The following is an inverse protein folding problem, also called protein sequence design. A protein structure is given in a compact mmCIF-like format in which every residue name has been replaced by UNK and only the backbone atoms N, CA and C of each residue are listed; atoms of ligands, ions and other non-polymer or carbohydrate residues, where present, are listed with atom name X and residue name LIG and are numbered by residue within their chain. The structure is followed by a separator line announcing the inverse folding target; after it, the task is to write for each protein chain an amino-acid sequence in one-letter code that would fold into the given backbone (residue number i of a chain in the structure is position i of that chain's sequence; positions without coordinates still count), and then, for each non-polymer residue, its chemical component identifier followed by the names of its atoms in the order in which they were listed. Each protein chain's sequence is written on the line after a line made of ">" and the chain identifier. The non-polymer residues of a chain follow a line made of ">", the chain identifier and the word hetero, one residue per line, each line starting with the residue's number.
data_IF_954105333834
#
_entry.id   IF_954105333834
#
_cell.length_a   1.000
_cell.length_b   1.000
_cell.length_c   1.000
_cell.angle_alpha   90.00
_cell.angle_beta   90.00
_cell.angle_gamma   90.00
#
_symmetry.space_group_name_H-M   'P 1'
#
loop_
_entity.id
_entity.type
_entity.pdbx_description
1 polymer ?
#
# COMPACT_ATOMS: atom_id res chain seq x y z
N UNK A 1 -5.27 0.50 14.95
CA UNK A 1 -6.45 1.46 14.30
C UNK A 1 -6.74 0.53 13.43
N UNK A 2 -7.22 -0.18 13.11
CA UNK A 2 -8.32 -0.76 12.21
C UNK A 2 -9.04 0.07 11.33
N UNK A 3 -8.20 1.10 10.42
CA UNK A 3 -9.27 1.63 9.70
C UNK A 3 -9.77 1.03 8.56
N UNK A 4 -11.03 1.07 8.19
CA UNK A 4 -11.68 0.27 7.19
C UNK A 4 -11.80 1.05 5.87
N UNK A 5 -11.14 -0.26 5.06
CA UNK A 5 -11.01 -0.20 3.66
C UNK A 5 -11.88 0.75 3.07
N UNK A 6 -11.27 1.47 1.92
CA UNK A 6 -12.46 2.42 1.44
C UNK A 6 -12.86 1.37 0.13
N UNK A 7 -13.59 1.77 -1.07
CA UNK A 7 -13.98 0.88 -1.99
C UNK A 7 -12.51 0.67 -3.17
N UNK A 8 -12.25 1.74 -2.92
CA UNK A 8 -10.91 1.25 -3.99
C UNK A 8 -9.74 0.64 -3.60
N UNK A 9 -9.71 1.05 -2.08
CA UNK A 9 -8.26 -0.14 -1.78
C UNK A 9 -8.68 -1.79 -1.65
N UNK A 10 -10.02 -1.91 -1.36
CA UNK A 10 -10.69 -3.02 -1.82
C UNK A 10 -10.58 -3.86 -2.99
N UNK A 11 -10.77 -2.98 -3.97
CA UNK A 11 -10.78 -3.26 -5.27
C UNK A 11 -9.39 -3.44 -5.51
N UNK A 12 -8.49 -2.84 -5.21
CA UNK A 12 -7.08 -2.48 -5.70
C UNK A 12 -6.46 -4.29 -4.64
N UNK A 13 -6.35 -4.55 -3.03
CA UNK A 13 -6.36 -5.37 -2.96
C UNK A 13 -7.29 -6.69 -3.56
N UNK A 14 -8.24 -6.58 -3.88
CA UNK A 14 -8.84 -8.24 -4.55
C UNK A 14 -8.01 -8.48 -6.30
N UNK A 15 -7.30 -7.17 -6.71
CA UNK A 15 -6.90 -7.02 -7.75
C UNK A 15 -5.19 -8.05 -7.59
N UNK A 16 -4.70 -7.45 -6.80
CA UNK A 16 -3.26 -7.47 -6.28
C UNK A 16 -3.97 -9.30 -5.63
N UNK A 17 -4.64 -9.76 -5.18
CA UNK A 17 -4.62 -11.40 -4.45
C UNK A 17 -5.25 -11.88 -5.59
N UNK A 18 -5.67 -11.45 -6.39
CA UNK A 18 -6.23 -11.94 -7.91
C UNK A 18 -4.98 -12.28 -8.95
N UNK A 19 -4.30 -11.67 -8.92
CA UNK A 19 -2.68 -11.65 -9.60
C UNK A 19 -1.89 -12.80 -8.87
N UNK A 20 -2.09 -13.15 -7.75
CA UNK A 20 -1.90 -14.48 -6.95
C UNK A 20 -0.84 -14.22 -5.93
N UNK A 21 -0.79 -12.72 -5.65
CA UNK A 21 0.20 -12.25 -4.56
C UNK A 21 -0.18 -12.25 -3.52
N UNK A 22 -0.16 -12.48 -1.84
CA UNK A 22 0.16 -12.59 -0.65
C UNK A 22 -0.47 -10.92 -0.25
N UNK A 23 -1.48 -10.90 0.30
CA UNK A 23 -2.00 -9.56 1.39
C UNK A 23 -1.19 -8.75 2.26
N UNK A 24 -0.21 -9.59 2.36
CA UNK A 24 0.90 -8.93 3.91
C UNK A 24 2.32 -8.25 2.59
N UNK A 25 2.25 -8.72 1.64
CA UNK A 25 3.41 -8.52 0.92
C UNK A 25 2.94 -7.07 -0.07
N UNK A 26 3.90 -6.53 -0.53
CA UNK A 26 3.53 -5.34 -1.26
C UNK A 26 5.16 -5.07 -2.15
N UNK A 27 4.85 -4.72 -3.38
CA UNK A 27 5.42 -4.59 -4.83
C UNK A 27 6.25 -3.68 -4.85
N UNK A 28 6.55 -2.69 -3.57
CA UNK A 28 7.42 -1.41 -3.68
C UNK A 28 8.85 -1.76 -2.47
N UNK A 29 9.00 -3.02 -2.00
CA UNK A 29 9.65 -3.65 -1.08
C UNK A 29 9.87 -2.32 0.17
N UNK A 30 8.86 -1.55 0.46
CA UNK A 30 8.58 -1.05 1.46
C UNK A 30 8.40 -1.69 2.89
N UNK A 31 9.15 -0.93 3.83
CA UNK A 31 9.38 -1.89 5.26
C UNK A 31 8.84 -0.58 5.81
N UNK A 32 8.16 -1.50 7.42
CA UNK A 32 8.15 -0.32 8.40
C UNK A 32 8.96 -0.04 9.27
N UNK A 33 9.12 1.21 10.12
CA UNK A 33 9.97 1.83 10.91
C UNK A 33 10.90 0.27 12.28
N UNK A 34 9.74 -1.10 11.97
CA UNK A 34 10.83 -2.28 12.60
C UNK A 34 11.22 -2.91 11.44
N UNK A 35 11.59 -2.74 10.35
CA UNK A 35 12.36 -3.46 9.29
C UNK A 35 11.20 -4.63 9.08
N UNK A 36 9.80 -4.47 9.08
CA UNK A 36 9.09 -5.58 8.78
C UNK A 36 8.36 -4.90 7.26
N UNK A 37 8.31 -5.86 6.24
CA UNK A 37 7.67 -5.51 5.15
C UNK A 37 6.29 -5.24 5.34
N UNK A 38 5.48 -3.86 4.70
CA UNK A 38 4.03 -3.21 5.12
C UNK A 38 3.34 -4.38 4.00
N UNK A 39 2.06 -4.27 4.26
CA UNK A 39 1.31 -5.17 3.64
C UNK A 39 0.25 -3.86 2.48
N UNK A 40 0.25 -4.72 1.34
CA UNK A 40 -0.07 -3.81 0.51
C UNK A 40 -0.86 -2.75 0.43
N UNK A 41 -1.83 -2.65 1.21
CA UNK A 41 -2.88 -1.26 1.19
C UNK A 41 -2.01 -0.39 2.26
N UNK A 42 -0.84 -0.66 3.11
CA UNK A 42 -0.42 0.40 3.83
C UNK A 42 0.82 0.63 2.99
N UNK A 43 1.34 -0.10 2.67
CA UNK A 43 2.81 0.61 1.48
C UNK A 43 2.13 1.65 0.49
N UNK A 44 0.83 0.81 -0.14
CA UNK A 44 -0.15 1.50 -1.30
C UNK A 44 -0.17 3.14 -0.62
N UNK A 45 -0.79 3.27 0.24
CA UNK A 45 -0.78 4.92 0.99
C UNK A 45 0.38 5.76 0.72
N UNK A 46 0.95 4.82 1.96
CA UNK A 46 2.26 5.49 1.34
C UNK A 46 3.41 6.18 0.42
N UNK A 47 3.06 5.30 -0.94
CA UNK A 47 3.22 4.91 -1.92
C UNK A 47 2.52 6.59 -2.67
N UNK A 48 0.89 6.74 -2.34
CA UNK A 48 0.23 7.27 -2.44
C UNK A 48 0.50 9.32 -2.25
N UNK A 49 1.14 8.95 -0.77
CA UNK A 49 1.24 10.44 -0.34
C UNK A 49 2.95 10.84 -0.46
N UNK A 50 3.95 9.64 -0.72
CA UNK A 50 5.22 10.20 -1.41
C UNK A 50 5.01 10.98 -2.65
N UNK A 51 4.13 10.39 -3.78
CA UNK A 51 3.62 10.55 -4.98
C UNK A 51 3.38 12.11 -4.69
N UNK A 52 2.24 12.38 -4.13
CA UNK A 52 2.19 14.08 -3.78
C UNK A 52 2.65 14.55 -3.29
N UNK A 53 3.66 14.34 -2.56
CA UNK A 53 4.89 15.24 -2.33
C UNK A 53 5.93 15.83 -3.27
N UNK A 54 6.08 14.45 -4.16
CA UNK A 54 6.80 14.85 -5.19
C UNK A 54 6.18 15.56 -6.16
N UNK A 55 4.98 15.72 -6.37
CA UNK A 55 4.34 16.45 -7.05
C UNK A 55 3.86 18.16 -6.62
N UNK A 56 3.85 17.97 -5.70
CA UNK A 56 3.57 19.76 -4.50
C UNK A 56 5.56 20.12 -5.06
N UNK A 57 6.49 19.60 -4.89
CA UNK A 57 7.69 19.92 -4.42
C UNK A 57 8.22 20.66 -6.14
N UNK A 58 7.46 20.61 -6.94
CA UNK A 58 7.82 21.05 -8.37
C UNK A 58 6.86 22.15 -8.95
#
# INVERSE_FOLDING_TARGET
>A
MNTALTAEEKCRLRKWIADGNDPADNPWLMSGVDGRPLDFITAWRDMLSLEAEHMVGL
#
